data_IF_373710511953
#
_entry.id   IF_373710511953
#
_cell.length_a   1.000
_cell.length_b   1.000
_cell.length_c   1.000
_cell.angle_alpha   90.00
_cell.angle_beta   90.00
_cell.angle_gamma   90.00
#
_symmetry.space_group_name_H-M   'P 1'
#
loop_
_entity.id
_entity.type
_entity.pdbx_description
1 polymer ?
#
# COMPACT_ATOMS: atom_id res chain seq x y z
N UNK A 1 -5.96 -22.34 -7.45
CA UNK A 1 -5.26 -21.11 -6.44
C UNK A 1 -5.33 -21.78 -5.12
N UNK A 2 -3.94 -22.32 -4.54
CA UNK A 2 -3.46 -23.19 -3.76
C UNK A 2 -3.36 -21.62 -2.37
N UNK A 3 -4.51 -21.44 -1.57
CA UNK A 3 -4.34 -20.47 -0.42
C UNK A 3 -3.20 -20.59 0.20
N UNK A 4 -2.20 -20.14 0.43
CA UNK A 4 -0.93 -20.15 1.33
C UNK A 4 -1.62 -20.85 2.77
N UNK A 5 -1.53 -22.60 2.75
CA UNK A 5 -1.95 -23.11 3.91
C UNK A 5 -1.59 -22.46 5.35
N UNK A 6 -2.55 -22.19 6.05
CA UNK A 6 -1.90 -21.31 7.35
C UNK A 6 -2.16 -22.81 8.24
N UNK A 7 -1.07 -22.58 8.82
CA UNK A 7 -0.46 -23.76 9.29
C UNK A 7 -0.79 -23.16 11.04
N UNK A 8 -1.65 -22.07 11.34
CA UNK A 8 -2.11 -21.83 12.62
C UNK A 8 -2.78 -20.32 12.36
N UNK A 9 -3.81 -20.31 13.20
CA UNK A 9 -4.58 -18.90 12.68
C UNK A 9 -4.75 -17.97 12.81
N UNK A 10 -3.38 -17.37 13.84
CA UNK A 10 -2.92 -15.71 13.62
C UNK A 10 -2.27 -15.60 12.34
N UNK A 11 -1.46 -16.65 11.77
CA UNK A 11 -0.69 -16.44 10.39
C UNK A 11 -1.65 -15.98 9.75
N UNK A 12 -3.18 -16.71 9.80
CA UNK A 12 -4.36 -16.49 8.98
C UNK A 12 -5.05 -15.28 8.90
N UNK A 13 -5.22 -14.76 10.18
CA UNK A 13 -5.30 -13.44 10.32
C UNK A 13 -4.44 -12.43 10.14
N UNK A 14 -2.85 -12.50 9.92
CA UNK A 14 -2.00 -11.95 9.38
C UNK A 14 -2.37 -11.54 7.93
N UNK A 15 -1.78 -12.92 7.20
CA UNK A 15 -2.68 -12.60 6.01
C UNK A 15 -3.80 -11.81 5.50
N UNK A 16 -4.86 -12.10 5.87
CA UNK A 16 -6.07 -11.49 6.09
C UNK A 16 -5.83 -9.92 6.13
N UNK A 17 -5.44 -9.20 7.35
CA UNK A 17 -4.34 -7.76 7.54
C UNK A 17 -3.67 -7.25 6.47
N UNK A 18 -3.24 -7.71 5.86
CA UNK A 18 -2.03 -7.26 4.98
C UNK A 18 -2.45 -7.48 3.57
N UNK A 19 -3.50 -8.43 3.42
CA UNK A 19 -4.39 -8.39 2.21
C UNK A 19 -5.58 -6.97 2.39
N UNK A 20 -6.03 -6.55 3.56
CA UNK A 20 -6.82 -5.47 3.09
C UNK A 20 -5.97 -4.27 3.08
N UNK A 21 -4.94 -4.09 3.96
CA UNK A 21 -3.67 -2.98 3.88
C UNK A 21 -3.20 -2.78 2.27
N UNK A 22 -2.99 -3.94 1.57
CA UNK A 22 -2.67 -3.99 0.52
C UNK A 22 -3.53 -3.21 -0.27
N UNK A 23 -5.03 -4.02 -0.39
CA UNK A 23 -6.11 -3.09 -1.02
C UNK A 23 -6.50 -1.90 -0.84
N UNK A 24 -6.09 -1.51 0.09
CA UNK A 24 -6.35 0.03 0.78
C UNK A 24 -5.12 0.89 -0.02
N UNK A 25 -3.94 0.50 -0.09
CA UNK A 25 -2.83 1.11 -0.83
C UNK A 25 -2.83 1.34 -2.29
N UNK A 26 -3.48 0.72 -2.62
CA UNK A 26 -3.84 0.06 -4.12
C UNK A 26 -4.75 0.99 -4.30
N UNK A 27 -6.30 1.46 -3.50
CA UNK A 27 -6.96 2.27 -4.35
C UNK A 27 -6.52 4.04 -3.65
N UNK A 28 -5.67 3.62 -2.83
CA UNK A 28 -5.26 4.81 -2.42
C UNK A 28 -4.51 5.51 -3.43
N UNK A 29 -3.52 4.89 -4.17
CA UNK A 29 -2.20 4.79 -5.46
C UNK A 29 -3.24 5.46 -6.33
N UNK A 30 -4.49 4.79 -6.84
CA UNK A 30 -5.34 4.71 -7.70
C UNK A 30 -5.81 6.20 -7.87
N UNK A 31 -6.59 6.20 -6.31
CA UNK A 31 -7.05 7.96 -6.08
C UNK A 31 -6.39 9.19 -6.52
N UNK A 32 -4.85 8.83 -5.77
CA UNK A 32 -3.99 10.02 -5.77
C UNK A 32 -3.62 10.65 -7.69
N UNK A 33 -3.12 9.18 -8.48
CA UNK A 33 -3.26 9.29 -9.64
C UNK A 33 -4.55 9.56 -10.81
N UNK A 34 -5.31 9.21 -10.24
CA UNK A 34 -6.62 10.24 -10.79
C UNK A 34 -6.61 11.51 -10.76
N UNK A 35 -6.77 11.91 -9.48
CA UNK A 35 -6.37 13.31 -9.00
C UNK A 35 -5.22 14.34 -9.53
N UNK A 36 -4.20 13.75 -10.09
CA UNK A 36 -3.09 14.05 -10.67
C UNK A 36 -3.26 14.43 -12.50
N UNK A 37 -4.31 13.61 -12.53
CA UNK A 37 -4.52 13.44 -14.11
C UNK A 37 -5.70 15.02 -14.41
N UNK A 38 -6.70 14.55 -13.24
CA UNK A 38 -8.60 15.39 -13.31
C UNK A 38 -7.56 16.85 -13.20
N UNK A 39 -6.90 17.15 -12.57
CA UNK A 39 -6.19 18.50 -11.83
C UNK A 39 -5.25 19.04 -13.06
N UNK A 40 -4.92 18.87 -13.89
CA UNK A 40 -4.08 18.68 -14.90
C UNK A 40 -2.52 19.56 -14.42
N UNK A 41 -2.27 18.53 -13.28
CA UNK A 41 -1.29 18.87 -12.06
C UNK A 41 0.03 19.25 -12.86
N UNK A 42 0.99 19.93 -12.76
CA UNK A 42 1.97 20.59 -13.66
C UNK A 42 3.43 19.00 -13.21
N UNK A 43 3.75 19.18 -13.98
CA UNK A 43 5.06 17.94 -13.81
C UNK A 43 5.41 17.47 -12.81
N UNK A 44 6.21 19.35 -12.38
CA UNK A 44 6.97 19.11 -11.07
C UNK A 44 6.33 18.78 -9.66
N UNK A 45 5.23 18.96 -9.86
CA UNK A 45 3.72 18.87 -8.25
C UNK A 45 3.48 17.26 -8.76
N UNK A 46 3.04 16.66 -9.62
CA UNK A 46 3.15 14.81 -10.01
C UNK A 46 4.49 14.34 -9.59
N UNK A 47 5.30 14.77 -9.91
CA UNK A 47 6.93 13.80 -9.20
C UNK A 47 6.90 14.30 -8.09
N UNK A 48 6.56 15.42 -6.81
CA UNK A 48 6.82 15.54 -5.59
C UNK A 48 5.57 14.74 -4.78
N UNK A 49 4.11 15.05 -5.96
CA UNK A 49 3.02 13.56 -5.04
C UNK A 49 3.46 12.54 -5.05
N UNK A 50 4.00 12.20 -6.21
CA UNK A 50 4.43 10.62 -6.22
C UNK A 50 5.37 10.41 -5.56
N UNK A 51 6.35 11.28 -5.25
CA UNK A 51 7.72 11.05 -4.01
C UNK A 51 7.27 10.59 -3.08
N UNK A 52 6.13 11.55 -2.16
CA UNK A 52 5.10 11.71 -1.30
C UNK A 52 4.79 10.31 -0.76
N UNK A 53 4.08 9.69 -2.09
CA UNK A 53 3.44 8.58 -1.95
C UNK A 53 4.30 7.04 -2.35
N UNK A 54 5.63 7.02 -2.61
CA UNK A 54 6.88 6.36 -2.69
C UNK A 54 6.86 5.22 -1.62
N UNK A 55 6.49 5.35 -0.15
CA UNK A 55 6.51 4.34 0.90
C UNK A 55 4.94 3.44 0.37
N UNK A 56 4.32 4.42 0.09
CA UNK A 56 2.85 3.28 -0.23
C UNK A 56 2.65 2.45 -1.40
N UNK A 57 3.57 2.83 -2.27
CA UNK A 57 4.26 2.30 -3.26
C UNK A 57 4.81 0.92 -3.19
N UNK A 58 5.80 1.53 -2.43
CA UNK A 58 7.01 0.13 -2.03
C UNK A 58 6.07 -0.80 -1.16
N UNK A 59 4.96 -0.18 -0.38
CA UNK A 59 4.44 -1.43 0.72
C UNK A 59 3.33 -2.04 -0.37
N UNK A 60 3.04 -1.53 -1.59
CA UNK A 60 2.30 -2.68 -2.42
C UNK A 60 3.59 -3.76 -3.03
N UNK A 61 4.24 -2.87 -3.74
CA UNK A 61 5.13 -3.74 -4.09
C UNK A 61 5.79 -5.13 -3.29
N UNK A 62 6.40 -4.75 -2.00
CA UNK A 62 7.06 -5.75 -1.08
C UNK A 62 5.70 -6.53 -0.92
N UNK A 63 4.43 -6.21 -0.68
CA UNK A 63 3.63 -7.31 -0.16
C UNK A 63 3.12 -7.93 -1.69
N UNK A 64 3.24 -7.92 -3.18
CA UNK A 64 3.10 -8.50 -4.19
C UNK A 64 4.36 -9.16 -4.27
N UNK A 65 5.58 -9.19 -4.09
CA UNK A 65 6.60 -9.79 -3.92
C UNK A 65 6.67 -10.51 -3.37
N UNK A 66 6.24 -10.86 -2.06
CA UNK A 66 5.96 -11.93 -0.77
C UNK A 66 4.95 -12.93 -1.30
N UNK A 67 3.65 -12.34 -1.79
CA UNK A 67 2.63 -13.12 -2.15
C UNK A 67 3.30 -13.88 -3.73
N UNK A 68 4.30 -13.37 -4.64
CA UNK A 68 5.00 -14.25 -5.56
C UNK A 68 5.81 -15.12 -4.96
N UNK A 69 6.51 -14.88 -4.05
CA UNK A 69 7.52 -15.84 -3.36
C UNK A 69 6.78 -16.86 -2.52
N UNK A 70 5.91 -17.16 -2.28
CA UNK A 70 4.41 -17.60 -1.67
C UNK A 70 5.73 -17.93 0.25
N UNK A 71 6.12 -16.71 0.44
CA UNK A 71 6.48 -16.30 2.23
C UNK A 71 5.29 -15.78 2.63
N UNK A 72 5.26 -16.66 3.83
CA UNK A 72 4.56 -15.84 4.96
C UNK A 72 5.11 -14.55 5.34
N UNK A 73 4.14 -13.76 5.12
CA UNK A 73 4.09 -12.46 6.49
C UNK A 73 4.30 -12.18 7.56
N UNK A 74 5.69 -12.01 8.12
CA UNK A 74 5.08 -11.95 9.54
C UNK A 74 5.33 -10.64 9.84
N UNK A 75 5.05 -10.18 11.20
CA UNK A 75 4.59 -8.89 11.33
C UNK A 75 5.59 -8.05 11.33
N UNK A 76 6.62 -7.70 10.59
CA UNK A 76 7.31 -7.13 10.36
C UNK A 76 6.90 -6.31 8.83
N UNK A 77 6.65 -7.45 7.92
CA UNK A 77 5.79 -7.47 6.80
C UNK A 77 4.43 -6.86 7.02
N UNK A 78 4.16 -7.31 8.30
CA UNK A 78 2.46 -6.49 8.30
C UNK A 78 2.42 -4.86 8.77
N UNK A 79 3.51 -4.54 9.63
CA UNK A 79 3.68 -3.35 10.44
C UNK A 79 4.55 -2.06 9.12
N UNK A 80 5.03 -3.09 7.69
CA UNK A 80 5.35 -2.60 6.52
C UNK A 80 3.87 -1.69 5.70
N UNK A 81 3.27 -2.71 5.38
CA UNK A 81 2.61 -2.68 4.85
C UNK A 81 1.06 -1.67 4.95
N UNK A 82 1.23 -2.16 7.12
CA UNK A 82 0.20 -1.34 7.17
C UNK A 82 0.38 0.21 7.19
N UNK A 83 1.58 0.80 7.57
CA UNK A 83 2.14 1.65 8.02
C UNK A 83 2.43 2.44 6.77
N UNK A 84 2.49 1.66 5.59
CA UNK A 84 2.47 2.20 3.81
C UNK A 84 1.28 2.64 3.84
N UNK A 85 0.07 1.62 4.33
CA UNK A 85 -1.54 2.51 3.55
C UNK A 85 -2.01 3.61 5.01
N UNK A 86 -1.08 3.92 6.33
CA UNK A 86 -1.37 4.59 6.60
C UNK A 86 -1.06 5.97 6.55
N UNK A 87 0.25 5.58 5.81
CA UNK A 87 0.81 7.12 4.96
C UNK A 87 0.27 7.02 3.83
N UNK A 88 0.07 6.96 3.22
CA UNK A 88 -1.12 6.75 2.04
C UNK A 88 -2.07 8.09 2.61
N UNK A 89 -3.28 7.25 3.49
CA UNK A 89 -3.75 8.34 3.98
C UNK A 89 -3.03 9.60 4.18
N UNK A 90 -2.32 9.76 5.34
CA UNK A 90 -1.85 11.01 5.75
C UNK A 90 -1.62 11.77 4.96
N UNK A 91 -0.82 11.31 3.59
CA UNK A 91 -0.31 12.01 2.51
C UNK A 91 -1.06 12.76 1.58
N UNK A 92 -2.68 11.99 1.60
CA UNK A 92 -4.22 12.33 0.71
C UNK A 92 -4.77 13.62 1.88
N UNK A 93 -4.59 13.07 3.18
CA UNK A 93 -5.31 13.97 3.47
C UNK A 93 -4.79 15.22 4.66
N UNK A 94 -3.26 15.14 4.49
CA UNK A 94 -2.62 16.20 5.53
C UNK A 94 -1.63 16.95 4.47
N UNK A 95 -1.20 16.71 3.41
CA UNK A 95 -0.65 17.43 2.89
C UNK A 95 -1.20 18.32 1.35
N UNK A 96 -2.42 17.55 1.22
CA UNK A 96 -3.32 18.20 -0.18
C UNK A 96 -3.88 19.07 0.54
N UNK A 97 -4.02 19.72 1.72
CA UNK A 97 -5.24 20.31 2.39
C UNK A 97 -3.94 21.45 2.60
N UNK A 98 -2.71 21.63 2.64
CA UNK A 98 -1.74 22.80 3.05
C UNK A 98 -1.78 23.70 1.84
#
# INVERSE_FOLDING_TARGET
MSAPVCENKLQCQLNGVVGTAMFLSVMILLWAGYDMLSTRMSLKGAVFATLLLAPTLASVAFAALMKQTGRSMGWAGLAFTAGGAAWGVFVLNGVTHL
#
